data_IF_796889852368
#
_entry.id   IF_796889852368
#
_cell.length_a   1.000
_cell.length_b   1.000
_cell.length_c   1.000
_cell.angle_alpha   90.00
_cell.angle_beta   90.00
_cell.angle_gamma   90.00
#
_symmetry.space_group_name_H-M   'P 1'
#
loop_
_entity.id
_entity.type
_entity.pdbx_description
1 polymer ?
#
# COMPACT_ATOMS: atom_id res chain seq x y z
N UNK A 1 17.28 66.59 39.83
CA UNK A 1 16.36 65.31 39.88
C UNK A 1 16.22 64.72 38.29
N UNK A 2 16.87 63.37 38.32
CA UNK A 2 16.93 63.11 37.15
C UNK A 2 16.03 61.20 36.87
N UNK A 3 15.03 61.05 36.75
CA UNK A 3 14.61 60.14 36.60
C UNK A 3 14.98 59.20 35.69
N UNK A 4 15.49 57.73 36.04
CA UNK A 4 16.06 56.54 35.76
C UNK A 4 14.61 55.64 34.87
N UNK A 5 14.47 55.21 34.07
CA UNK A 5 13.53 54.28 33.34
C UNK A 5 14.72 52.99 33.24
N UNK A 6 14.06 52.09 33.98
CA UNK A 6 14.45 51.02 33.76
C UNK A 6 13.20 50.15 32.74
N UNK A 7 14.45 49.88 31.61
CA UNK A 7 13.56 49.19 30.91
C UNK A 7 13.53 47.33 30.66
N UNK A 8 12.48 46.75 31.66
CA UNK A 8 12.45 45.32 31.50
C UNK A 8 12.21 44.60 30.35
N UNK A 9 13.72 43.58 29.53
CA UNK A 9 13.36 43.33 28.32
C UNK A 9 12.84 41.71 28.98
N UNK A 10 11.81 41.49 28.30
CA UNK A 10 11.17 39.98 29.02
C UNK A 10 11.29 39.03 27.64
N UNK A 11 12.23 38.15 27.71
CA UNK A 11 12.61 36.99 26.66
C UNK A 11 12.15 35.60 26.92
N UNK A 12 11.08 35.72 26.22
CA UNK A 12 10.17 34.53 25.70
C UNK A 12 10.83 33.71 24.93
N UNK A 13 11.05 32.79 25.99
CA UNK A 13 11.31 31.00 25.43
C UNK A 13 10.63 30.59 24.57
N UNK A 14 10.50 30.64 23.69
CA UNK A 14 9.54 29.56 22.66
C UNK A 14 10.06 27.97 22.90
N UNK A 15 9.09 27.16 23.98
CA UNK A 15 10.08 25.74 23.86
C UNK A 15 9.24 25.51 22.94
N UNK A 16 10.40 24.41 21.79
CA UNK A 16 9.57 23.88 21.00
C UNK A 16 9.68 22.21 21.24
N UNK A 17 8.47 21.72 21.61
CA UNK A 17 7.93 20.11 21.68
C UNK A 17 8.23 19.46 20.72
N UNK A 18 9.34 19.44 20.22
CA UNK A 18 8.92 17.96 19.23
C UNK A 18 8.77 16.46 19.64
N UNK A 19 7.72 16.58 18.93
CA UNK A 19 6.68 15.09 19.09
C UNK A 19 7.98 13.64 18.81
N UNK A 20 7.80 13.35 19.75
CA UNK A 20 8.27 11.90 19.57
C UNK A 20 8.43 11.39 18.26
N UNK A 21 9.40 11.00 17.34
CA UNK A 21 8.88 10.30 16.18
C UNK A 21 9.28 8.88 16.49
N UNK A 22 7.64 8.74 16.42
CA UNK A 22 7.57 6.99 16.54
C UNK A 22 8.41 6.13 15.70
N UNK A 23 9.42 5.53 15.96
CA UNK A 23 10.23 4.77 15.15
C UNK A 23 9.04 4.03 14.33
N UNK A 24 8.83 3.76 12.82
CA UNK A 24 7.85 2.84 11.93
C UNK A 24 7.96 1.52 12.29
N UNK A 25 7.36 0.81 12.91
CA UNK A 25 7.09 -0.55 12.78
C UNK A 25 8.27 -1.01 11.54
N UNK A 26 9.36 -2.18 11.73
CA UNK A 26 9.74 -2.68 10.51
C UNK A 26 8.87 -3.66 9.61
N UNK A 27 7.25 -3.99 10.36
CA UNK A 27 6.38 -4.38 9.16
C UNK A 27 5.20 -3.61 8.77
N UNK A 28 5.78 -1.90 9.15
CA UNK A 28 4.53 -1.29 7.95
C UNK A 28 4.91 -0.96 7.21
N UNK A 29 4.42 -1.22 6.07
CA UNK A 29 4.57 -0.55 4.52
C UNK A 29 3.00 0.73 4.94
N UNK A 30 3.54 1.73 4.28
CA UNK A 30 3.07 3.04 4.15
C UNK A 30 2.95 3.60 2.04
N UNK A 31 1.38 3.74 2.13
CA UNK A 31 0.88 3.73 0.74
C UNK A 31 0.32 5.06 0.65
N UNK A 32 0.83 6.27 0.11
CA UNK A 32 0.35 7.82 0.00
C UNK A 32 -0.72 7.49 -1.31
N UNK A 33 -1.56 8.27 -1.07
CA UNK A 33 -2.88 8.13 -2.21
C UNK A 33 -3.03 9.48 -2.37
N UNK A 34 -3.62 9.85 -3.14
CA UNK A 34 -3.93 11.19 -3.72
C UNK A 34 -5.30 11.95 -2.47
N UNK A 35 -5.59 10.69 -1.61
CA UNK A 35 -6.38 11.57 -0.48
C UNK A 35 -5.97 11.27 0.58
N UNK A 36 -4.98 10.82 0.53
CA UNK A 36 -4.11 10.52 2.22
C UNK A 36 -3.45 9.31 2.59
N UNK A 37 -2.97 8.69 3.31
CA UNK A 37 -2.01 7.84 3.59
C UNK A 37 -3.28 6.77 4.01
N UNK A 38 -2.91 5.17 3.29
CA UNK A 38 -3.05 4.24 3.82
C UNK A 38 -1.54 3.44 4.66
N UNK A 39 -2.07 2.69 5.60
CA UNK A 39 -0.90 2.23 6.46
C UNK A 39 -0.85 0.54 6.39
N UNK A 40 -0.64 -0.47 5.92
CA UNK A 40 -0.83 -1.73 6.44
C UNK A 40 0.47 -1.85 7.09
N UNK A 41 -0.02 -2.76 8.06
CA UNK A 41 0.87 -3.59 9.17
C UNK A 41 0.99 -5.03 8.39
N UNK A 42 2.51 -5.14 8.00
CA UNK A 42 2.64 -6.66 6.87
C UNK A 42 3.01 -7.64 8.23
N UNK A 43 2.20 -8.81 7.70
CA UNK A 43 2.45 -10.16 8.31
C UNK A 43 3.41 -11.11 7.87
N UNK A 44 5.12 -11.11 8.09
CA UNK A 44 5.76 -12.22 8.05
C UNK A 44 5.45 -13.60 8.23
N UNK A 45 5.19 -13.39 9.75
CA UNK A 45 4.84 -14.73 10.39
C UNK A 45 3.83 -15.72 9.53
N UNK A 46 3.06 -14.66 8.39
CA UNK A 46 1.99 -15.48 8.00
C UNK A 46 2.51 -15.84 6.16
N UNK A 47 3.21 -15.21 5.96
CA UNK A 47 3.70 -15.26 4.31
C UNK A 47 5.31 -14.40 4.62
N UNK A 48 6.19 -15.01 4.73
CA UNK A 48 7.72 -14.38 5.38
C UNK A 48 7.90 -14.09 3.55
N UNK A 49 8.26 -15.14 2.67
CA UNK A 49 8.45 -14.87 1.26
C UNK A 49 8.34 -13.84 0.70
N UNK A 50 6.71 -14.00 0.73
CA UNK A 50 5.55 -12.47 0.15
C UNK A 50 6.32 -11.13 0.58
N UNK A 51 5.85 -11.44 2.11
CA UNK A 51 6.29 -9.33 2.58
C UNK A 51 8.17 -9.21 2.65
N UNK A 52 8.76 -10.02 2.44
CA UNK A 52 10.23 -9.69 1.81
C UNK A 52 10.23 -9.74 0.59
N UNK A 53 9.67 -9.27 -0.64
CA UNK A 53 9.64 -9.45 -1.69
C UNK A 53 8.87 -8.05 -1.82
N UNK A 54 7.55 -8.32 -1.22
CA UNK A 54 6.73 -6.60 -1.11
C UNK A 54 7.85 -5.78 -0.45
N UNK A 55 8.43 -5.90 0.57
CA UNK A 55 9.59 -4.90 1.26
C UNK A 55 10.66 -4.52 0.50
N UNK A 56 11.55 -5.24 -0.51
CA UNK A 56 12.10 -5.12 -1.33
C UNK A 56 11.97 -4.42 -2.55
N UNK A 57 10.76 -4.99 -3.16
CA UNK A 57 10.39 -3.80 -4.27
C UNK A 57 9.74 -2.41 -3.86
N UNK A 58 9.10 -2.02 -2.68
CA UNK A 58 8.60 -0.72 -1.94
C UNK A 58 10.24 0.13 -1.54
N UNK A 59 11.19 -0.74 -1.15
CA UNK A 59 12.33 0.05 -0.56
C UNK A 59 13.10 0.66 -1.73
N UNK A 60 13.16 -0.07 -2.83
CA UNK A 60 13.51 0.18 -4.45
C UNK A 60 12.49 0.99 -5.28
N UNK A 61 11.75 1.89 -4.97
CA UNK A 61 10.78 2.42 -5.10
C UNK A 61 9.79 1.40 -6.70
N UNK A 62 9.83 0.46 -6.67
CA UNK A 62 9.11 -0.01 -7.73
C UNK A 62 7.45 0.16 -7.46
N UNK A 63 6.87 0.42 -6.51
CA UNK A 63 5.60 0.56 -6.15
C UNK A 63 5.16 1.79 -6.59
N UNK A 64 6.22 2.68 -6.97
CA UNK A 64 5.95 4.37 -6.98
C UNK A 64 5.54 4.54 -8.10
N UNK A 65 4.03 5.38 -7.96
CA UNK A 65 3.20 5.64 -9.26
C UNK A 65 2.84 4.46 -9.79
N UNK A 66 2.86 2.89 -9.36
CA UNK A 66 1.35 2.05 -9.75
C UNK A 66 -0.06 2.41 -9.95
N UNK A 67 -0.33 2.26 -10.92
CA UNK A 67 -1.65 2.56 -10.88
C UNK A 67 -3.07 1.28 -10.14
N UNK A 68 -3.77 1.23 -9.75
CA UNK A 68 -4.86 -0.03 -9.49
C UNK A 68 -5.74 0.12 -10.93
N UNK A 69 -5.52 -1.11 -11.20
CA UNK A 69 -5.64 -1.38 -12.90
C UNK A 69 -7.04 -1.96 -12.56
N UNK A 70 -7.18 -2.57 -11.91
CA UNK A 70 -8.57 -3.07 -11.24
C UNK A 70 -9.48 -2.98 -10.21
N UNK A 71 -10.07 -2.31 -9.93
CA UNK A 71 -11.15 -2.41 -8.70
C UNK A 71 -12.79 -2.66 -9.08
N UNK A 72 -13.35 -3.74 -7.94
CA UNK A 72 -14.60 -4.17 -7.79
C UNK A 72 -15.28 -3.24 -6.56
N UNK A 73 -16.16 -2.18 -7.13
CA UNK A 73 -16.52 -2.33 -5.97
C UNK A 73 -17.22 -3.44 -4.70
N UNK A 74 -17.48 -3.22 -3.28
CA UNK A 74 -18.12 -3.85 -2.60
C UNK A 74 -17.35 -5.21 -2.66
N UNK A 75 -15.95 -5.53 -3.31
CA UNK A 75 -15.08 -6.75 -3.18
C UNK A 75 -13.61 -6.17 -2.86
N UNK A 76 -12.86 -5.78 -4.01
CA UNK A 76 -11.69 -5.46 -3.55
C UNK A 76 -10.69 -4.28 -4.38
N UNK A 77 -9.37 -3.38 -4.33
CA UNK A 77 -8.65 -3.00 -5.14
C UNK A 77 -7.40 -3.20 -5.46
N UNK A 78 -7.01 -4.00 -6.91
CA UNK A 78 -6.50 -4.17 -7.20
C UNK A 78 -5.03 -3.50 -7.89
N UNK A 79 -3.49 -3.85 -7.37
CA UNK A 79 -2.85 -3.01 -8.10
C UNK A 79 -1.46 -3.57 -7.86
N UNK A 80 -0.38 -3.31 -7.74
CA UNK A 80 0.81 -3.88 -7.57
C UNK A 80 1.96 -4.28 -9.55
N UNK A 81 1.07 -4.01 -10.53
CA UNK A 81 2.12 -4.16 -11.67
C UNK A 81 3.01 -3.36 -11.88
N UNK A 82 4.05 -3.68 -11.47
CA UNK A 82 5.50 -2.76 -11.63
C UNK A 82 5.69 -2.63 -12.89
N UNK A 83 5.75 -3.24 -13.93
CA UNK A 83 6.31 -3.61 -15.30
C UNK A 83 4.98 -2.61 -16.25
N UNK A 84 3.87 -3.08 -16.45
CA UNK A 84 2.88 -2.48 -17.30
C UNK A 84 2.14 -1.14 -16.73
N UNK A 85 2.14 -1.30 -15.40
CA UNK A 85 1.47 -0.31 -14.14
C UNK A 85 2.01 0.82 -13.79
N UNK A 86 3.26 1.32 -13.96
CA UNK A 86 4.15 1.95 -13.34
C UNK A 86 3.89 3.50 -14.36
N UNK A 87 3.01 3.97 -14.13
CA UNK A 87 3.03 5.44 -14.81
C UNK A 87 4.12 6.44 -14.50
N UNK A 88 4.51 6.67 -15.91
CA UNK A 88 6.12 6.90 -16.33
C UNK A 88 7.34 6.00 -16.36
N UNK A 89 7.09 4.55 -16.46
CA UNK A 89 7.80 3.91 -16.62
C UNK A 89 7.94 3.83 -17.68
N UNK A 90 9.00 2.87 -18.04
CA UNK A 90 9.36 2.54 -19.67
C UNK A 90 8.52 1.52 -20.58
N UNK A 91 8.11 0.92 -19.89
CA UNK A 91 7.22 -0.13 -20.38
C UNK A 91 5.74 0.03 -19.47
N UNK A 92 5.06 1.32 -19.07
CA UNK A 92 3.84 1.64 -19.33
C UNK A 92 2.91 1.81 -20.01
N UNK A 93 2.00 0.26 -19.66
CA UNK A 93 1.35 0.21 -21.25
C UNK A 93 -0.31 0.18 -20.20
N UNK A 94 -1.60 0.81 -20.07
CA UNK A 94 -2.26 0.81 -19.36
C UNK A 94 -3.55 -0.47 -19.84
N UNK A 95 -3.07 -0.98 -21.21
CA UNK A 95 -3.66 -1.79 -21.50
C UNK A 95 -3.55 -3.26 -21.26
N UNK A 96 -2.30 -3.35 -20.72
CA UNK A 96 -1.81 -4.53 -19.99
C UNK A 96 -1.63 -4.68 -18.66
N UNK A 97 -1.97 -3.40 -17.98
CA UNK A 97 -2.06 -3.08 -16.38
C UNK A 97 -2.49 -4.33 -16.08
N UNK A 98 -2.13 -5.05 -15.09
CA UNK A 98 -2.86 -6.57 -14.03
C UNK A 98 -2.07 -7.92 -15.15
N UNK A 99 -1.17 -7.69 -16.41
CA UNK A 99 -0.70 -8.64 -16.75
C UNK A 99 0.98 -9.39 -16.45
N UNK A 100 1.82 -8.07 -15.61
CA UNK A 100 2.81 -7.62 -15.39
C UNK A 100 3.42 -8.23 -14.35
N UNK A 101 4.54 -8.02 -13.65
CA UNK A 101 5.36 -8.46 -12.43
C UNK A 101 6.47 -7.62 -12.29
N UNK A 102 7.31 -8.25 -11.26
CA UNK A 102 8.77 -7.48 -11.04
C UNK A 102 9.39 -8.77 -12.01
N UNK A 103 10.88 -8.04 -12.15
CA UNK A 103 11.96 -9.05 -12.62
C UNK A 103 12.33 -9.99 -11.56
N UNK A 104 11.68 -9.78 -10.24
CA UNK A 104 11.92 -10.83 -9.52
C UNK A 104 11.32 -12.36 -9.48
N UNK A 105 12.39 -13.45 -8.68
CA UNK A 105 11.06 -14.72 -9.40
C UNK A 105 9.50 -14.49 -8.47
N UNK A 106 8.66 -15.85 -9.03
CA UNK A 106 7.70 -16.14 -8.61
C UNK A 106 7.52 -16.59 -7.41
N UNK A 107 6.72 -16.37 -6.66
CA UNK A 107 6.53 -16.64 -5.29
C UNK A 107 6.04 -18.37 -5.28
N UNK A 108 6.31 -19.18 -4.44
CA UNK A 108 5.22 -20.38 -4.21
C UNK A 108 4.02 -19.77 -2.84
N UNK A 109 2.85 -20.16 -2.73
CA UNK A 109 2.12 -20.13 -2.31
C UNK A 109 1.85 -19.97 -0.62
N UNK A 110 1.97 -19.03 0.23
CA UNK A 110 2.02 -19.10 1.81
C UNK A 110 0.75 -18.62 2.10
N UNK A 111 -0.51 -20.07 2.02
CA UNK A 111 -1.42 -20.02 2.17
C UNK A 111 -2.18 -20.19 3.92
N UNK A 112 -2.92 -19.37 4.82
CA UNK A 112 -2.96 -19.31 6.13
C UNK A 112 -4.53 -19.55 6.10
N UNK A 113 -4.71 -19.62 7.50
CA UNK A 113 -6.39 -19.56 8.06
C UNK A 113 -7.14 -18.16 8.15
N UNK A 114 -5.93 -17.36 8.25
CA UNK A 114 -6.58 -15.91 7.71
C UNK A 114 -7.43 -15.68 7.30
N UNK A 115 -8.81 -15.34 7.68
CA UNK A 115 -10.02 -15.28 6.94
C UNK A 115 -10.05 -13.67 6.16
N UNK A 116 -10.15 -13.32 4.79
CA UNK A 116 -10.53 -12.25 4.06
C UNK A 116 -11.30 -11.73 4.56
N UNK A 117 -10.94 -10.64 5.13
CA UNK A 117 -12.28 -9.51 5.60
C UNK A 117 -11.88 -8.55 5.09
N UNK A 118 -12.21 -6.90 5.32
CA UNK A 118 -12.17 -5.63 4.98
C UNK A 118 -10.62 -5.51 5.44
N UNK A 119 -10.10 -4.42 4.97
CA UNK A 119 -8.87 -4.15 5.11
C UNK A 119 -7.84 -5.00 4.74
N UNK A 120 -7.76 -6.58 4.70
CA UNK A 120 -6.82 -7.38 4.72
C UNK A 120 -6.06 -7.29 2.92
N UNK A 121 -4.91 -7.19 3.05
CA UNK A 121 -3.73 -6.88 1.79
C UNK A 121 -3.50 -9.03 1.37
N UNK A 122 -3.95 -9.24 -0.04
CA UNK A 122 -3.61 -10.56 -0.57
C UNK A 122 -2.79 -10.25 -1.57
N UNK A 123 -1.94 -11.57 -1.87
CA UNK A 123 -1.35 -11.60 -3.10
C UNK A 123 -2.40 -12.06 -4.23
N UNK A 124 -2.14 -11.12 -5.36
CA UNK A 124 -2.79 -11.88 -7.03
C UNK A 124 -1.81 -12.90 -7.52
N UNK A 125 -2.08 -13.54 -7.83
CA UNK A 125 -1.99 -14.44 -8.76
C UNK A 125 -2.64 -14.97 -9.84
N UNK A 126 -1.88 -15.24 -11.09
CA UNK A 126 -2.30 -16.22 -11.86
C UNK A 126 -3.59 -17.63 -11.31
N UNK A 127 -3.38 -18.36 -12.18
CA UNK A 127 -4.49 -19.54 -12.50
C UNK A 127 -3.58 -20.52 -11.36
N UNK A 128 -2.01 -20.69 -11.65
CA UNK A 128 -0.93 -21.51 -10.51
C UNK A 128 -0.59 -20.61 -9.61
N UNK A 129 -0.93 -21.36 -8.07
CA UNK A 129 -0.96 -20.74 -6.71
C UNK A 129 0.09 -20.20 -6.69
N UNK A 130 1.15 -20.66 -7.48
CA UNK A 130 2.80 -20.59 -7.08
C UNK A 130 2.88 -19.25 -8.22
N UNK A 131 2.19 -18.62 -8.58
CA UNK A 131 2.68 -17.82 -9.91
C UNK A 131 2.33 -16.12 -8.98
N UNK A 132 2.04 -15.55 -7.61
CA UNK A 132 2.43 -14.25 -6.82
C UNK A 132 3.97 -13.63 -7.31
N UNK A 133 4.06 -12.53 -7.10
CA UNK A 133 5.17 -11.62 -7.74
C UNK A 133 5.31 -10.44 -7.15
N UNK A 134 4.18 -9.52 -7.16
CA UNK A 134 4.49 -8.47 -7.32
C UNK A 134 3.07 -7.62 -7.24
N UNK A 135 1.78 -7.87 -7.57
CA UNK A 135 0.95 -7.16 -7.54
C UNK A 135 0.02 -7.89 -6.58
N UNK A 136 -0.75 -6.90 -5.83
CA UNK A 136 -1.63 -7.69 -4.33
C UNK A 136 -3.25 -6.69 -4.37
N UNK A 137 -3.87 -7.15 -3.57
CA UNK A 137 -4.86 -6.09 -3.66
C UNK A 137 -5.68 -6.03 -1.92
N UNK A 138 -6.66 -4.89 -1.76
CA UNK A 138 -7.00 -4.51 -0.53
C UNK A 138 -8.71 -4.97 -0.65
N UNK A 139 -8.97 -5.51 0.35
CA UNK A 139 -10.26 -5.94 0.36
C UNK A 139 -11.25 -4.32 0.85
N UNK A 140 -12.37 -4.69 0.25
CA UNK A 140 -12.89 -3.62 0.36
C UNK A 140 -14.23 -4.33 1.91
N UNK A 141 -14.41 -5.41 1.47
CA UNK A 141 -15.80 -5.94 2.30
C UNK A 141 -14.74 -7.53 2.98
N UNK A 142 -15.59 -8.62 3.69
CA UNK A 142 -15.22 -9.69 3.81
C UNK A 142 -15.98 -11.12 2.46
N UNK A 143 -15.19 -11.83 2.32
CA UNK A 143 -15.16 -12.38 1.11
C UNK A 143 -14.45 -14.09 1.25
N UNK A 144 -15.28 -15.53 2.20
CA UNK A 144 -14.98 -16.35 2.35
C UNK A 144 -14.34 -16.80 1.27
N UNK A 145 -14.98 -17.11 0.34
CA UNK A 145 -14.26 -18.13 -1.11
C UNK A 145 -13.03 -17.46 -1.59
N UNK A 146 -12.14 -16.96 -0.97
CA UNK A 146 -11.21 -16.45 -1.04
C UNK A 146 -9.51 -17.09 -0.01
N UNK A 147 -10.89 -17.42 1.41
CA UNK A 147 -9.81 -18.37 2.68
C UNK A 147 -8.86 -19.31 2.34
N UNK A 148 -7.99 -19.17 2.32
CA UNK A 148 -7.09 -20.45 1.90
C UNK A 148 -6.74 -20.66 0.45
N UNK A 149 -6.98 -20.03 -0.04
CA UNK A 149 -7.28 -19.91 -1.58
C UNK A 149 -6.07 -18.99 -2.02
N UNK A 150 -5.43 -17.83 -1.36
CA UNK A 150 -4.71 -16.44 -1.48
C UNK A 150 -3.76 -16.47 -0.58
N UNK A 151 -2.74 -16.14 -0.58
CA UNK A 151 -1.75 -15.32 0.54
C UNK A 151 -2.46 -14.48 1.19
N UNK A 152 -2.47 -14.29 2.40
CA UNK A 152 -2.66 -12.88 3.13
C UNK A 152 -1.24 -12.26 3.70
N UNK A 153 -0.86 -11.17 3.19
CA UNK A 153 0.42 -10.74 3.20
C UNK A 153 0.48 -9.28 4.46
N UNK A 154 -1.12 -8.78 4.90
CA UNK A 154 -1.07 -8.21 5.50
C UNK A 154 -2.52 -7.31 5.81
N UNK A 155 -2.87 -6.39 6.49
CA UNK A 155 -4.25 -5.93 7.15
C UNK A 155 -3.66 -3.77 7.19
N UNK A 156 -4.51 -3.20 6.63
CA UNK A 156 -5.23 -2.31 6.64
C UNK A 156 -5.07 -1.93 8.29
N UNK A 157 -4.57 -1.14 8.88
CA UNK A 157 -4.31 -0.22 10.09
C UNK A 157 -5.09 1.05 10.15
N UNK A 158 -4.73 1.89 9.16
CA UNK A 158 -5.07 3.18 9.34
C UNK A 158 -5.68 3.58 7.51
N UNK A 159 -6.53 5.17 7.03
CA UNK A 159 -6.33 5.16 6.07
C UNK A 159 -7.32 4.29 5.04
N UNK A 160 -8.33 3.33 5.71
CA UNK A 160 -9.04 2.34 5.17
C UNK A 160 -10.19 3.33 4.37
N UNK A 161 -10.73 4.42 4.75
CA UNK A 161 -11.36 5.58 3.67
C UNK A 161 -10.88 6.36 2.98
N UNK A 162 -9.78 6.28 2.63
CA UNK A 162 -8.79 6.50 1.66
C UNK A 162 -8.48 5.81 0.65
N UNK A 163 -9.03 4.26 1.03
CA UNK A 163 -9.02 3.13 -0.05
C UNK A 163 -9.91 2.93 -0.29
N UNK A 164 -11.46 3.47 0.08
CA UNK A 164 -12.83 3.60 -0.01
C UNK A 164 -12.73 4.68 -1.36
N UNK A 165 -12.15 5.84 -1.45
CA UNK A 165 -12.73 6.61 -2.84
C UNK A 165 -11.54 6.30 -3.81
N UNK A 166 -10.91 5.20 -3.99
CA UNK A 166 -9.87 4.73 -4.75
C UNK A 166 -11.20 4.60 -5.84
N UNK A 167 -10.78 5.12 -7.50
CA UNK A 167 -11.43 4.87 -8.73
C UNK A 167 -12.11 3.74 -8.83
N UNK A 168 -13.61 3.41 -8.95
CA UNK A 168 -13.70 1.73 -9.06
C UNK A 168 -13.84 1.80 -10.70
N UNK A 169 -14.06 0.85 -11.33
CA UNK A 169 -13.92 0.02 -12.57
C UNK A 169 -15.66 0.16 -12.97
N UNK A 170 -15.62 -0.06 -14.11
CA UNK A 170 -17.07 -0.34 -14.82
C UNK A 170 -16.91 -1.53 -15.31
N UNK A 171 -18.40 -2.26 -15.35
CA UNK A 171 -18.34 -3.30 -15.70
C UNK A 171 -17.77 -4.54 -14.85
N UNK A 172 -18.05 -5.82 -15.26
CA UNK A 172 -18.02 -6.79 -14.74
C UNK A 172 -16.73 -7.40 -14.38
N UNK A 173 -15.57 -6.56 -14.74
CA UNK A 173 -14.20 -7.37 -14.53
C UNK A 173 -13.57 -6.25 -13.51
N UNK A 174 -13.83 -5.06 -13.64
CA UNK A 174 -13.86 -4.03 -12.74
C UNK A 174 -12.05 -3.19 -13.32
N UNK A 175 -12.07 -3.31 -14.25
CA UNK A 175 -10.95 -2.61 -15.31
C UNK A 175 -11.53 -1.17 -15.07
N UNK A 176 -10.34 -0.30 -14.95
CA UNK A 176 -10.52 1.45 -14.51
C UNK A 176 -9.61 2.08 -15.32
N UNK A 177 -10.11 2.87 -16.59
CA UNK A 177 -9.68 3.84 -17.19
C UNK A 177 -9.56 4.87 -16.53
N UNK A 178 -8.24 5.54 -16.13
CA UNK A 178 -7.86 6.46 -15.96
C UNK A 178 -7.79 6.36 -14.11
N UNK A 179 -7.11 5.28 -13.95
CA UNK A 179 -7.05 5.06 -12.43
C UNK A 179 -5.90 6.13 -11.57
N UNK A 180 -6.57 5.39 -10.53
CA UNK A 180 -5.79 6.21 -9.53
C UNK A 180 -4.53 5.37 -9.13
N UNK A 181 -3.49 6.07 -8.55
CA UNK A 181 -2.45 5.08 -8.11
C UNK A 181 -1.79 5.60 -6.62
N UNK A 182 -0.90 4.84 -6.62
CA UNK A 182 0.23 4.83 -4.94
C UNK A 182 1.18 6.12 -5.56
N UNK A 183 1.03 7.08 -5.35
CA UNK A 183 2.13 7.91 -5.74
C UNK A 183 3.06 7.82 -4.79
N UNK A 184 3.46 7.24 -3.81
CA UNK A 184 4.39 6.67 -3.26
C UNK A 184 4.15 5.55 -2.12
N UNK A 185 5.38 4.42 -2.13
CA UNK A 185 5.05 3.38 -1.01
C UNK A 185 6.34 3.59 -0.43
N UNK A 186 6.36 3.50 0.99
CA UNK A 186 7.56 3.19 1.75
C UNK A 186 7.33 2.02 2.71
N UNK A 187 8.28 1.45 3.19
CA UNK A 187 8.63 0.88 4.49
C UNK A 187 9.42 0.78 5.52
N UNK A 188 8.62 0.89 6.72
CA UNK A 188 9.57 0.96 7.93
C UNK A 188 11.10 0.05 7.89
N UNK A 189 11.75 0.72 8.68
CA UNK A 189 13.37 0.03 8.74
C UNK A 189 13.96 -0.50 10.31
#
# INVERSE_FOLDING_TARGET
MKLLHLALAGAMMAASFAAPAMAADANTMTIQLKDGPVVVQLMPELAPKHVKQIKELASKGEYDNVVFHRVIDGFMAQTGDVEFGKQGGKSFAPSRAGMGGSALPDIPAEFSRTPFERGVVGMARSQSPNSANSQFFIMFTKYPSLDGQYTVVGKVVSGMENVDKIKKGTGGNGEVTDPDRMLKVTVGQ
#
